data_IF_976742075725
#
_entry.id   IF_976742075725
#
_cell.length_a   1.000
_cell.length_b   1.000
_cell.length_c   1.000
_cell.angle_alpha   90.00
_cell.angle_beta   90.00
_cell.angle_gamma   90.00
#
_symmetry.space_group_name_H-M   'P 1'
#
loop_
_entity.id
_entity.type
_entity.pdbx_description
1 polymer ?
#
# COMPACT_ATOMS: atom_id res chain seq x y z
N UNK A 1 -7.84 6.36 -39.80
CA UNK A 1 -7.90 5.11 -38.74
C UNK A 1 -7.23 5.88 -37.73
N UNK A 2 -7.25 6.54 -36.73
CA UNK A 2 -6.57 7.29 -35.87
C UNK A 2 -6.50 6.18 -34.37
N UNK A 3 -5.37 4.85 -34.29
CA UNK A 3 -4.94 4.40 -33.39
C UNK A 3 -4.92 4.99 -31.67
N UNK A 4 -5.81 5.06 -31.37
CA UNK A 4 -5.79 5.71 -29.90
C UNK A 4 -5.34 4.73 -29.14
N UNK A 5 -3.88 4.81 -28.62
CA UNK A 5 -3.41 3.59 -27.25
C UNK A 5 -3.66 3.86 -26.23
N UNK A 6 -4.37 2.66 -25.79
CA UNK A 6 -4.56 2.40 -24.24
C UNK A 6 -3.93 3.19 -23.55
N UNK A 7 -3.89 4.05 -22.49
CA UNK A 7 -3.41 4.41 -20.99
C UNK A 7 -2.46 3.72 -20.89
N UNK A 8 -1.53 3.25 -20.47
CA UNK A 8 -0.63 2.82 -19.23
C UNK A 8 -0.81 3.32 -17.85
N UNK A 9 -1.50 2.57 -16.69
CA UNK A 9 -1.46 3.02 -15.42
C UNK A 9 -0.97 2.56 -14.19
N UNK A 10 0.17 3.12 -13.74
CA UNK A 10 0.94 2.85 -12.84
C UNK A 10 -0.25 2.71 -11.33
N UNK A 11 -0.48 1.84 -10.40
CA UNK A 11 -1.09 2.21 -9.12
C UNK A 11 0.31 0.98 -7.97
N UNK A 12 0.61 2.34 -7.05
CA UNK A 12 1.25 1.94 -6.23
C UNK A 12 0.46 1.33 -4.50
N UNK A 13 -0.89 1.52 -4.68
CA UNK A 13 -1.88 0.97 -3.96
C UNK A 13 -1.50 -0.31 -3.51
N UNK A 14 -1.21 -1.00 -2.15
CA UNK A 14 -0.73 -2.19 -1.74
C UNK A 14 -2.10 -2.84 -1.10
N UNK A 15 -2.69 -2.51 -0.64
CA UNK A 15 -3.84 -3.08 0.41
C UNK A 15 -4.68 -3.71 -0.79
N UNK A 16 -5.13 -2.67 -1.94
CA UNK A 16 -6.39 -2.75 -2.89
C UNK A 16 -6.02 -2.68 -3.96
N UNK A 17 -4.78 -3.73 -4.06
CA UNK A 17 -4.05 -3.79 -5.60
C UNK A 17 -5.13 -4.91 -6.26
N UNK A 18 -5.51 -5.71 -6.49
CA UNK A 18 -7.11 -6.14 -7.46
C UNK A 18 -7.93 -5.19 -7.53
N UNK A 19 -8.19 -4.51 -6.69
CA UNK A 19 -9.91 -3.36 -6.72
C UNK A 19 -8.88 -2.71 -7.85
N UNK A 20 -7.96 -2.10 -7.77
CA UNK A 20 -6.90 -1.37 -7.96
C UNK A 20 -6.55 -1.37 -9.86
N UNK A 21 -6.25 -2.65 -9.63
CA UNK A 21 -6.24 -3.43 -11.46
C UNK A 21 -7.72 -3.80 -12.12
N UNK A 22 -8.82 -3.80 -11.54
CA UNK A 22 -10.33 -3.94 -12.14
C UNK A 22 -10.68 -2.78 -12.16
N UNK A 23 -10.77 -1.67 -11.13
CA UNK A 23 -10.92 -0.01 -11.98
C UNK A 23 -10.29 0.20 -13.28
N UNK A 24 -8.75 0.29 -13.23
CA UNK A 24 -7.97 0.68 -14.30
C UNK A 24 -8.13 0.10 -15.49
N UNK A 25 -8.61 -1.38 -15.87
CA UNK A 25 -8.97 -2.18 -16.63
C UNK A 25 -10.58 -1.61 -17.30
N UNK A 26 -11.83 -1.62 -16.19
CA UNK A 26 -13.10 -1.03 -15.96
C UNK A 26 -12.93 0.12 -16.95
N UNK A 27 -11.69 0.83 -17.22
CA UNK A 27 -11.51 2.48 -17.76
C UNK A 27 -10.86 2.56 -19.13
N UNK A 28 -10.25 1.19 -19.36
CA UNK A 28 -10.09 0.80 -20.68
C UNK A 28 -8.77 1.00 -20.91
N UNK A 29 -7.74 1.42 -19.58
CA UNK A 29 -6.59 1.28 -19.34
C UNK A 29 -5.36 0.18 -19.36
N UNK A 30 -4.45 0.24 -19.40
CA UNK A 30 -3.10 -1.18 -19.14
C UNK A 30 -2.94 -1.20 -17.49
N UNK A 31 -3.06 -1.53 -16.86
CA UNK A 31 -2.79 -1.57 -15.70
C UNK A 31 -1.22 -1.96 -15.36
N UNK A 32 -0.86 -1.30 -14.23
CA UNK A 32 0.47 -1.63 -13.82
C UNK A 32 0.75 -1.51 -12.41
N UNK A 33 0.35 -2.92 -11.54
CA UNK A 33 0.54 -2.81 -9.89
C UNK A 33 1.94 -2.99 -9.66
N UNK A 34 2.30 -2.16 -8.80
CA UNK A 34 3.23 -1.95 -8.15
C UNK A 34 3.59 -1.71 -6.59
N UNK A 35 2.87 -2.57 -6.10
CA UNK A 35 2.31 -2.09 -4.42
C UNK A 35 3.99 -1.44 -4.18
N UNK A 36 3.85 -0.32 -3.31
CA UNK A 36 5.20 0.53 -2.33
C UNK A 36 5.21 0.49 -1.03
N UNK A 37 4.33 -0.37 -0.50
CA UNK A 37 3.93 -0.91 0.63
C UNK A 37 4.34 -2.25 0.93
N UNK A 38 4.92 -2.69 1.64
CA UNK A 38 4.87 -4.59 2.37
C UNK A 38 4.46 -4.17 3.86
N UNK A 39 3.12 -4.47 4.48
CA UNK A 39 3.24 -4.72 5.32
C UNK A 39 3.34 -5.99 6.02
N UNK A 40 4.47 -6.00 7.31
CA UNK A 40 4.83 -6.73 8.34
C UNK A 40 3.95 -7.06 9.54
N UNK A 41 3.34 -8.19 10.13
CA UNK A 41 2.86 -8.19 11.48
C UNK A 41 3.33 -8.03 12.24
N UNK A 42 2.83 -7.46 13.31
CA UNK A 42 4.21 -6.76 14.60
C UNK A 42 4.87 -8.04 15.03
N UNK A 43 4.49 -9.43 14.79
CA UNK A 43 5.05 -10.64 15.54
C UNK A 43 6.17 -10.71 14.79
N UNK A 44 5.95 -10.17 13.43
CA UNK A 44 7.79 -10.13 12.32
C UNK A 44 8.13 -9.03 12.68
N UNK A 45 7.51 -7.90 13.77
CA UNK A 45 8.71 -6.46 13.58
C UNK A 45 8.76 -6.68 15.14
N UNK A 46 9.78 -6.87 15.70
CA UNK A 46 10.73 -6.89 17.17
C UNK A 46 10.86 -5.05 17.77
N UNK A 47 11.02 -4.76 16.80
CA UNK A 47 11.68 -3.06 16.76
C UNK A 47 10.26 -2.47 17.62
N UNK A 48 8.83 -2.55 16.46
CA UNK A 48 8.12 -2.27 16.75
C UNK A 48 7.11 -2.98 17.86
N UNK A 49 7.16 -4.42 18.28
CA UNK A 49 6.52 -4.40 19.58
C UNK A 49 7.46 -3.74 20.57
N UNK A 50 8.68 -3.89 20.80
CA UNK A 50 10.08 -3.28 22.01
C UNK A 50 9.24 -1.75 21.95
N UNK A 51 8.90 -1.22 21.04
CA UNK A 51 8.07 0.06 21.00
C UNK A 51 7.19 0.29 21.74
N UNK A 52 5.97 -0.66 21.31
CA UNK A 52 4.95 -0.47 21.98
C UNK A 52 4.75 -0.81 23.62
N UNK A 53 5.70 -1.97 23.65
CA UNK A 53 6.23 -2.03 25.41
C UNK A 53 6.39 -0.99 26.36
N UNK A 54 7.68 -0.36 25.54
CA UNK A 54 7.98 1.09 25.97
C UNK A 54 7.05 2.18 26.29
N UNK A 55 6.26 2.25 25.23
CA UNK A 55 5.01 3.09 25.24
C UNK A 55 3.78 2.79 26.50
N UNK A 56 3.91 1.84 26.31
CA UNK A 56 2.47 0.83 27.20
C UNK A 56 3.15 1.26 28.97
N UNK A 57 4.64 1.54 29.66
CA UNK A 57 4.97 1.37 30.38
C UNK A 57 5.18 2.98 30.75
N UNK A 58 4.67 3.72 30.26
CA UNK A 58 4.88 5.13 30.64
C UNK A 58 5.67 6.13 29.40
N UNK A 59 6.48 5.28 28.49
CA UNK A 59 7.03 6.00 27.67
C UNK A 59 6.75 6.58 26.79
N UNK A 60 5.62 7.34 26.85
CA UNK A 60 4.95 8.05 25.92
C UNK A 60 4.95 9.47 26.20
N UNK A 61 6.03 10.54 25.25
CA UNK A 61 5.85 11.86 25.24
C UNK A 61 4.35 12.72 24.62
N UNK A 62 4.13 12.17 23.74
CA UNK A 62 2.69 12.90 22.55
C UNK A 62 2.39 11.84 21.86
N UNK A 63 1.06 11.66 21.53
CA UNK A 63 0.00 11.26 20.83
C UNK A 63 -0.19 12.21 19.70
N UNK A 64 -0.10 11.98 18.62
CA UNK A 64 -0.40 12.57 17.41
C UNK A 64 -1.58 11.91 16.44
#
# INVERSE_FOLDING_TARGET
>A
MTTVSQPVICSFESRRAEEMEALIRKYGAVPVIAPSMKELPLEENPAAEQRIREMLAGGIQHIV
#
